data_IF_664648093167
#
_entry.id   IF_664648093167
#
_cell.length_a   1.000
_cell.length_b   1.000
_cell.length_c   1.000
_cell.angle_alpha   90.00
_cell.angle_beta   90.00
_cell.angle_gamma   90.00
#
_symmetry.space_group_name_H-M   'P 1'
#
loop_
_entity.id
_entity.type
_entity.pdbx_description
1 polymer ?
#
# COMPACT_ATOMS: atom_id res chain seq x y z
N UNK A 1 9.45 35.67 -12.52
CA UNK A 1 8.36 35.46 -13.82
C UNK A 1 7.76 33.90 -13.21
N UNK A 2 7.05 34.21 -12.52
CA UNK A 2 6.04 33.17 -11.77
C UNK A 2 5.42 32.04 -12.74
N UNK A 3 5.58 30.75 -12.72
CA UNK A 3 5.15 29.32 -12.98
C UNK A 3 4.00 29.27 -13.67
N UNK A 4 4.46 28.54 -15.24
CA UNK A 4 3.21 27.69 -15.57
C UNK A 4 3.51 26.88 -16.06
N UNK A 5 3.84 25.04 -15.86
CA UNK A 5 3.63 24.33 -17.03
C UNK A 5 2.03 24.07 -17.32
N UNK A 6 1.85 24.49 -18.21
CA UNK A 6 0.28 24.57 -18.72
C UNK A 6 0.11 23.05 -19.36
N UNK A 7 -0.47 22.14 -18.15
CA UNK A 7 -0.32 20.36 -18.66
C UNK A 7 -2.31 20.67 -19.42
N UNK A 8 -2.16 20.02 -20.66
CA UNK A 8 -3.43 19.96 -21.94
C UNK A 8 -4.32 19.41 -21.55
N UNK A 9 -5.60 20.25 -21.46
CA UNK A 9 -6.76 19.32 -20.82
C UNK A 9 -7.19 18.20 -21.51
N UNK A 10 -6.71 17.39 -21.14
CA UNK A 10 -7.07 15.53 -21.52
C UNK A 10 -8.91 15.82 -21.79
N UNK A 11 -9.65 16.79 -22.74
CA UNK A 11 -10.90 16.08 -23.10
C UNK A 11 -11.04 14.29 -23.49
N UNK A 12 -11.89 13.25 -22.92
CA UNK A 12 -11.72 12.49 -23.40
C UNK A 12 -12.11 10.95 -22.69
N UNK A 13 -13.25 11.18 -22.59
CA UNK A 13 -14.52 10.36 -21.62
C UNK A 13 -13.99 10.54 -19.98
N UNK A 14 -14.87 10.26 -19.06
CA UNK A 14 -14.64 9.55 -17.55
C UNK A 14 -13.97 8.19 -17.99
N UNK A 15 -12.36 8.25 -17.72
CA UNK A 15 -12.38 6.61 -17.81
C UNK A 15 -12.61 6.24 -16.23
N UNK A 16 -12.89 4.86 -16.25
CA UNK A 16 -12.98 4.10 -14.86
C UNK A 16 -12.60 5.03 -13.94
N UNK A 17 -13.48 5.56 -12.85
CA UNK A 17 -12.85 6.04 -11.41
C UNK A 17 -12.03 5.38 -11.03
N UNK A 18 -10.85 6.07 -10.51
CA UNK A 18 -9.40 5.99 -10.30
C UNK A 18 -10.03 4.96 -8.50
N UNK A 19 -9.62 3.19 -8.43
CA UNK A 19 -9.91 2.55 -7.21
C UNK A 19 -9.09 3.30 -5.87
N UNK A 20 -10.04 3.19 -5.10
CA UNK A 20 -10.10 4.31 -3.74
C UNK A 20 -8.83 4.38 -3.39
N UNK A 21 -7.85 3.67 -3.53
CA UNK A 21 -6.71 2.88 -2.69
C UNK A 21 -5.56 3.98 -3.86
N UNK A 22 -5.94 4.62 -4.55
CA UNK A 22 -4.71 5.06 -5.69
C UNK A 22 -5.21 6.48 -5.43
N UNK A 23 -5.98 6.94 -4.49
CA UNK A 23 -5.91 8.78 -3.92
C UNK A 23 -4.91 8.51 -2.70
N UNK A 24 -4.45 7.05 -1.79
CA UNK A 24 -3.54 7.05 -0.72
C UNK A 24 -2.47 7.50 -0.96
N UNK A 25 -1.28 7.99 -0.06
CA UNK A 25 0.01 7.60 0.11
C UNK A 25 0.27 6.13 0.61
N UNK A 26 1.21 5.57 -0.30
CA UNK A 26 1.61 4.10 -0.15
C UNK A 26 1.56 3.95 1.36
N UNK A 27 1.98 4.20 2.23
CA UNK A 27 2.39 4.27 3.44
C UNK A 27 0.53 4.27 4.49
N UNK A 28 0.10 4.44 3.90
CA UNK A 28 -1.68 4.48 4.18
C UNK A 28 -2.46 3.66 3.53
N UNK A 29 -2.09 2.54 2.89
CA UNK A 29 -2.47 1.28 2.31
C UNK A 29 -3.11 0.43 3.19
N UNK A 30 -3.95 -0.26 3.71
CA UNK A 30 -3.84 -1.51 4.14
C UNK A 30 -3.28 -2.82 3.58
N UNK A 31 -2.88 -4.18 3.54
CA UNK A 31 -2.43 -5.01 3.69
C UNK A 31 -3.81 -5.02 2.14
N UNK A 32 -4.82 -5.66 2.08
CA UNK A 32 -5.69 -5.47 1.57
C UNK A 32 -5.80 -4.83 0.35
N UNK A 33 -5.48 -3.44 0.21
CA UNK A 33 -5.18 -2.43 -0.57
C UNK A 33 -3.96 -2.56 -1.38
N UNK A 34 -2.84 -3.14 -0.33
CA UNK A 34 -1.66 -3.43 -1.24
C UNK A 34 -2.01 -4.46 -2.41
N UNK A 35 -2.94 -5.27 -2.23
CA UNK A 35 -2.87 -6.54 -2.80
C UNK A 35 -4.32 -5.97 -3.78
N UNK A 36 -4.86 -5.40 -3.61
CA UNK A 36 -5.78 -5.02 -4.91
C UNK A 36 -4.71 -3.88 -6.11
N UNK A 37 -3.93 -3.12 -5.10
CA UNK A 37 -3.11 -2.30 -6.24
C UNK A 37 -2.39 -3.27 -7.15
N UNK A 38 -1.76 -4.26 -6.14
CA UNK A 38 -0.61 -5.36 -7.40
C UNK A 38 -1.43 -5.94 -8.53
N UNK A 39 -2.54 -6.42 -8.12
CA UNK A 39 -3.50 -7.09 -9.19
C UNK A 39 -3.75 -6.15 -10.24
N UNK A 40 -4.42 -4.92 -9.89
CA UNK A 40 -4.70 -3.67 -10.81
C UNK A 40 -3.61 -3.84 -11.62
N UNK A 41 -2.20 -3.67 -11.23
CA UNK A 41 -1.12 -2.98 -12.12
C UNK A 41 -1.08 -4.24 -12.94
N UNK A 42 -0.94 -4.98 -12.11
CA UNK A 42 -0.65 -6.63 -13.21
C UNK A 42 -2.32 -6.51 -14.42
N UNK A 43 -3.07 -5.93 -14.25
CA UNK A 43 -3.64 -6.06 -15.45
C UNK A 43 -4.04 -4.85 -16.26
N UNK A 44 -3.91 -4.02 -15.84
CA UNK A 44 -3.72 -2.18 -16.66
C UNK A 44 -2.49 -1.79 -16.51
N UNK A 45 -1.25 -2.05 -16.34
CA UNK A 45 -0.09 -1.54 -16.32
C UNK A 45 1.33 -2.00 -15.89
N UNK A 46 1.12 -3.20 -16.92
CA UNK A 46 2.12 -4.60 -16.71
C UNK A 46 3.64 -3.90 -17.07
N UNK A 47 3.66 -2.88 -17.53
CA UNK A 47 5.05 -2.08 -17.90
C UNK A 47 5.58 -0.88 -16.68
N UNK A 48 4.55 -0.89 -15.74
CA UNK A 48 5.10 -0.12 -14.75
C UNK A 48 6.14 -0.74 -13.69
N UNK A 49 6.62 -1.66 -13.92
CA UNK A 49 7.43 -2.41 -12.69
C UNK A 49 8.27 -1.67 -11.21
N UNK A 50 8.39 -0.08 -11.40
CA UNK A 50 8.98 0.80 -11.00
C UNK A 50 7.60 0.75 -9.44
N UNK A 51 6.36 1.33 -10.00
CA UNK A 51 5.56 1.12 -8.70
C UNK A 51 5.03 -0.37 -8.19
N UNK A 52 5.00 -1.25 -9.29
CA UNK A 52 5.05 -2.40 -8.87
C UNK A 52 5.43 -2.92 -7.77
N UNK A 53 7.07 -2.86 -8.11
CA UNK A 53 7.86 -3.41 -7.34
C UNK A 53 7.90 -2.42 -5.80
N UNK A 54 7.53 -1.21 -5.73
CA UNK A 54 7.60 -0.03 -4.97
C UNK A 54 6.99 -0.79 -3.60
N UNK A 55 5.17 -1.70 -4.23
CA UNK A 55 4.02 -1.81 -3.46
C UNK A 55 4.37 -3.44 -2.92
N UNK A 56 4.82 -3.96 -3.69
CA UNK A 56 5.38 -5.35 -3.69
C UNK A 56 6.42 -5.35 -2.40
N UNK A 57 7.57 -4.16 -2.03
CA UNK A 57 8.44 -3.79 -0.70
C UNK A 57 7.50 -3.62 0.24
N UNK A 58 6.57 -2.57 0.26
CA UNK A 58 6.30 -2.32 0.94
C UNK A 58 5.02 -3.63 1.75
N UNK A 59 4.70 -4.27 0.87
CA UNK A 59 3.65 -5.22 1.30
C UNK A 59 4.84 -6.60 2.14
N UNK A 60 5.73 -6.38 1.78
CA UNK A 60 6.97 -7.59 2.41
C UNK A 60 7.46 -6.98 3.60
N UNK A 61 7.51 -5.85 3.86
CA UNK A 61 7.50 -4.73 5.09
C UNK A 61 6.80 -4.94 5.98
N UNK A 62 5.18 -4.56 5.82
CA UNK A 62 4.59 -4.68 6.90
C UNK A 62 4.23 -6.44 6.85
N UNK A 63 4.07 -6.98 6.04
CA UNK A 63 4.06 -8.55 6.60
C UNK A 63 5.15 -8.97 7.52
N UNK A 64 6.31 -8.95 7.16
CA UNK A 64 7.33 -9.28 8.14
C UNK A 64 7.14 -8.31 9.69
N UNK A 65 6.70 -7.11 9.57
CA UNK A 65 6.58 -6.54 10.93
C UNK A 65 5.37 -7.07 11.84
N UNK A 66 4.34 -7.60 10.82
CA UNK A 66 3.15 -8.29 11.68
C UNK A 66 3.74 -9.54 12.05
N UNK A 67 4.66 -10.54 11.18
CA UNK A 67 5.04 -11.73 11.84
C UNK A 67 6.02 -11.40 13.04
N UNK A 68 6.76 -10.31 12.82
CA UNK A 68 7.84 -9.96 13.79
C UNK A 68 6.64 -9.72 15.34
N UNK A 69 5.72 -8.79 15.30
CA UNK A 69 5.05 -8.58 16.50
C UNK A 69 3.97 -9.66 16.86
N UNK A 70 4.12 -10.56 16.12
CA UNK A 70 3.29 -11.69 16.13
C UNK A 70 4.16 -12.84 17.11
N UNK A 71 5.07 -12.79 16.68
CA UNK A 71 6.47 -13.69 17.16
C UNK A 71 6.65 -13.37 18.91
N UNK A 72 6.85 -11.73 18.89
CA UNK A 72 7.21 -11.23 20.17
C UNK A 72 5.94 -11.18 21.04
N UNK A 73 5.00 -11.47 20.49
CA UNK A 73 3.69 -11.34 21.10
C UNK A 73 3.46 -12.61 21.91
N UNK A 74 4.00 -13.73 21.33
CA UNK A 74 4.00 -15.05 21.36
C UNK A 74 4.78 -15.52 22.54
N UNK A 75 6.45 -15.19 22.49
CA UNK A 75 7.59 -15.44 23.24
C UNK A 75 7.40 -14.47 24.53
N UNK A 76 6.46 -13.48 24.84
CA UNK A 76 6.10 -12.75 25.81
C UNK A 76 5.76 -13.65 26.94
N UNK A 77 6.15 -13.94 28.56
CA UNK A 77 5.64 -14.75 29.42
C UNK A 77 4.67 -14.54 29.85
N UNK A 78 3.21 -15.12 30.73
CA UNK A 78 2.26 -14.53 31.06
C UNK A 78 2.92 -13.97 32.05
N UNK A 79 1.83 -12.61 32.34
CA UNK A 79 1.88 -11.42 33.25
C UNK A 79 2.00 -12.21 34.48
N UNK A 80 2.51 -12.21 35.83
CA UNK A 80 2.28 -12.70 36.94
C UNK A 80 1.24 -12.66 37.56
N UNK A 81 0.76 -13.81 38.04
CA UNK A 81 -0.75 -13.47 38.98
C UNK A 81 -0.75 -12.80 39.93
N UNK A 82 -1.68 -11.67 39.46
CA UNK A 82 -1.64 -10.72 40.89
C UNK A 82 -2.33 -11.51 42.12
N UNK A 83 -1.25 -11.86 42.78
CA UNK A 83 -1.98 -12.80 44.23
C UNK A 83 -2.26 -11.42 45.24
N UNK A 84 -2.96 -12.63 46.33
CA UNK A 84 -4.64 -12.18 46.51
C UNK A 84 -4.97 -10.94 46.59
#
# INVERSE_FOLDING_TARGET
MNKEPRAAPYGGRPGPAPPRWAAKPVGLLTAGELAEALTFLERHRPDDDVLSRALAGEFARRTAAAEFARRTAADRPPPPPHGP
#
